data_IF_762465283793
#
_entry.id   IF_762465283793
#
_cell.length_a   1.000
_cell.length_b   1.000
_cell.length_c   1.000
_cell.angle_alpha   90.00
_cell.angle_beta   90.00
_cell.angle_gamma   90.00
#
_symmetry.space_group_name_H-M   'P 1'
#
loop_
_entity.id
_entity.type
_entity.pdbx_description
1 polymer ?
#
# COMPACT_ATOMS: atom_id res chain seq x y z
N UNK A 1 2.36 -20.85 15.40
CA UNK A 1 2.22 -20.02 14.56
C UNK A 1 3.21 -18.73 15.08
N UNK A 2 4.38 -18.09 14.63
CA UNK A 2 5.13 -17.35 14.35
C UNK A 2 4.37 -16.10 15.25
N UNK A 3 5.22 -15.31 16.27
CA UNK A 3 4.78 -13.97 16.65
C UNK A 3 5.47 -13.03 15.53
N UNK A 4 4.40 -11.87 15.87
CA UNK A 4 4.78 -10.95 15.34
C UNK A 4 5.63 -10.11 16.07
N UNK A 5 6.60 -9.71 15.61
CA UNK A 5 7.55 -9.20 16.01
C UNK A 5 7.87 -7.74 15.27
N UNK A 6 7.71 -6.19 16.31
CA UNK A 6 7.25 -5.09 15.50
C UNK A 6 8.49 -4.10 16.01
N UNK A 7 9.45 -3.83 14.98
CA UNK A 7 10.58 -2.95 15.22
C UNK A 7 10.68 -1.83 16.02
N UNK A 8 11.33 -1.33 16.47
CA UNK A 8 11.17 0.43 17.41
C UNK A 8 11.52 1.34 16.21
N UNK A 9 10.90 2.21 16.37
CA UNK A 9 11.13 3.65 15.88
C UNK A 9 12.41 3.56 15.45
N UNK A 10 13.43 3.81 15.74
CA UNK A 10 15.36 3.91 15.53
C UNK A 10 15.80 2.83 14.67
N UNK A 11 15.12 2.04 14.70
CA UNK A 11 14.87 0.60 14.21
C UNK A 11 15.05 0.71 12.26
N UNK A 12 13.76 1.02 12.65
CA UNK A 12 12.63 1.41 11.12
C UNK A 12 13.51 2.65 10.46
N UNK A 13 13.89 3.91 11.42
CA UNK A 13 14.26 4.71 10.50
C UNK A 13 16.34 4.45 10.44
N UNK A 14 16.25 3.51 10.56
CA UNK A 14 17.90 3.26 10.04
C UNK A 14 17.62 2.41 8.88
N UNK A 15 16.26 1.47 8.69
CA UNK A 15 15.76 0.92 7.90
C UNK A 15 15.35 1.96 6.57
N UNK A 16 14.85 2.82 6.38
CA UNK A 16 14.39 3.90 5.80
C UNK A 16 15.22 4.46 5.15
N UNK A 17 16.23 4.97 6.04
CA UNK A 17 17.54 5.96 4.99
C UNK A 17 18.30 4.69 4.01
N UNK A 18 18.21 3.53 4.29
CA UNK A 18 19.25 2.72 3.06
C UNK A 18 17.90 2.60 2.07
N UNK A 19 16.60 2.52 2.24
CA UNK A 19 15.55 1.97 1.28
C UNK A 19 15.49 3.54 -0.06
N UNK A 20 15.95 4.89 0.86
CA UNK A 20 16.47 6.00 -0.16
C UNK A 20 17.59 5.89 -1.14
N UNK A 21 18.18 5.16 -1.34
CA UNK A 21 19.57 5.16 -1.74
C UNK A 21 20.03 4.45 -3.41
N UNK A 22 19.16 3.90 -3.75
CA UNK A 22 19.48 2.90 -5.20
C UNK A 22 17.87 3.49 -5.84
N UNK A 23 18.34 3.80 -6.93
CA UNK A 23 17.82 3.90 -8.44
C UNK A 23 17.48 2.73 -9.02
N UNK A 24 16.27 2.45 -8.74
CA UNK A 24 15.40 0.97 -9.34
C UNK A 24 15.51 1.35 -11.19
N UNK A 25 15.81 0.23 -11.70
CA UNK A 25 15.85 0.13 -13.25
C UNK A 25 14.84 0.38 -13.88
N UNK A 26 14.46 1.19 -15.00
CA UNK A 26 13.50 1.56 -15.59
C UNK A 26 12.27 1.02 -16.00
N UNK A 27 12.39 -0.42 -16.15
CA UNK A 27 11.74 -1.67 -16.95
C UNK A 27 11.28 -1.90 -15.28
N UNK A 28 11.59 -1.90 -14.21
CA UNK A 28 11.53 -2.32 -12.99
C UNK A 28 10.36 -1.27 -12.55
N UNK A 29 10.61 -0.07 -12.46
CA UNK A 29 10.04 1.28 -12.15
C UNK A 29 8.86 1.22 -12.93
N UNK A 30 8.78 0.72 -14.03
CA UNK A 30 7.60 0.92 -15.27
C UNK A 30 6.36 -0.24 -14.89
N UNK A 31 6.89 -1.53 -14.23
CA UNK A 31 6.07 -2.46 -14.15
C UNK A 31 6.06 -2.69 -12.66
N UNK A 32 6.46 -2.15 -11.31
CA UNK A 32 5.77 -1.46 -10.24
C UNK A 32 4.96 -0.26 -10.53
N UNK A 33 4.99 0.71 -11.04
CA UNK A 33 3.93 1.76 -11.42
C UNK A 33 2.80 1.23 -12.18
N UNK A 34 3.03 0.53 -12.84
CA UNK A 34 1.59 -0.72 -14.22
C UNK A 34 0.65 -1.26 -12.86
N UNK A 35 1.59 -1.79 -11.40
CA UNK A 35 0.91 -2.33 -10.67
C UNK A 35 0.45 -1.92 -9.50
N UNK A 36 0.84 -0.74 -9.69
CA UNK A 36 0.41 0.22 -8.20
C UNK A 36 -0.72 0.96 -9.03
N UNK A 37 -1.40 1.17 -9.97
CA UNK A 37 -2.24 1.80 -10.91
C UNK A 37 -3.27 0.51 -11.36
N UNK A 38 -2.75 -0.28 -11.35
CA UNK A 38 -4.13 -1.75 -10.90
C UNK A 38 -4.45 -1.80 -9.42
N UNK A 39 -3.65 -1.55 -8.95
CA UNK A 39 -3.88 -1.68 -7.09
C UNK A 39 -5.05 -0.26 -6.80
N UNK A 40 -4.68 0.76 -7.75
CA UNK A 40 -5.52 1.89 -7.61
C UNK A 40 -6.66 1.52 -8.42
N UNK A 41 -7.06 0.70 -9.28
CA UNK A 41 -8.11 0.61 -9.81
C UNK A 41 -8.50 -0.29 -9.36
N UNK A 42 -8.52 -1.58 -8.73
CA UNK A 42 -9.54 -2.15 -7.74
C UNK A 42 -10.04 -1.56 -6.43
N UNK A 43 -9.52 -0.80 -6.16
CA UNK A 43 -10.00 0.06 -4.91
C UNK A 43 -10.46 1.51 -4.76
N UNK A 44 -11.83 0.90 -5.93
CA UNK A 44 -12.90 2.04 -6.60
C UNK A 44 -13.17 2.91 -5.40
N UNK A 45 -13.73 3.09 -4.03
CA UNK A 45 -13.39 3.92 -3.33
C UNK A 45 -13.19 4.83 -2.57
N UNK A 46 -13.85 6.16 -2.32
CA UNK A 46 -12.66 7.64 -2.14
C UNK A 46 -11.63 7.07 -0.85
N UNK A 47 -12.35 6.34 0.20
CA UNK A 47 -11.00 6.24 1.08
C UNK A 47 -9.80 5.15 0.22
N UNK A 48 -10.83 4.00 -0.07
CA UNK A 48 -9.21 3.28 -0.94
C UNK A 48 -8.58 4.07 -2.13
N UNK A 49 -8.61 4.95 -2.51
CA UNK A 49 -8.06 5.95 -3.54
C UNK A 49 -6.85 6.52 -2.52
N UNK A 50 -7.61 7.77 -1.31
CA UNK A 50 -6.42 8.49 -0.71
C UNK A 50 -5.22 7.43 -0.54
N UNK A 51 -5.64 5.85 0.25
CA UNK A 51 -4.57 4.96 0.43
C UNK A 51 -3.92 4.82 -0.50
N UNK A 52 -4.12 4.32 -2.28
CA UNK A 52 -3.90 4.10 -2.91
C UNK A 52 -2.82 5.40 -3.85
N UNK A 53 -3.07 6.41 -3.33
CA UNK A 53 -2.27 7.84 -3.68
C UNK A 53 -1.24 7.69 -2.61
N UNK A 54 -0.96 6.60 -1.66
CA UNK A 54 0.26 6.33 -1.05
C UNK A 54 1.10 5.25 -1.64
N UNK A 55 0.58 4.49 -2.79
CA UNK A 55 1.32 4.25 -3.65
C UNK A 55 2.59 5.41 -4.45
N UNK A 56 1.94 6.58 -4.41
CA UNK A 56 2.61 7.27 -5.11
C UNK A 56 4.05 7.87 -4.50
N UNK A 57 4.23 7.29 -3.34
CA UNK A 57 5.16 7.85 -2.01
C UNK A 57 6.24 6.80 -3.30
N UNK A 58 6.16 5.12 -3.39
CA UNK A 58 6.97 4.54 -4.12
C UNK A 58 7.22 5.01 -5.78
N UNK A 59 6.28 5.26 -6.32
CA UNK A 59 6.28 5.45 -7.62
C UNK A 59 6.29 6.56 -8.48
N UNK A 60 5.36 7.80 -7.85
CA UNK A 60 5.25 8.84 -8.60
C UNK A 60 6.10 10.02 -8.13
N UNK A 61 6.79 10.51 -8.54
CA UNK A 61 7.46 12.13 -8.18
C UNK A 61 8.09 12.16 -6.45
N UNK A 62 9.44 11.97 -5.90
CA UNK A 62 8.92 11.85 -4.48
C UNK A 62 8.32 13.10 -3.89
N UNK A 63 7.58 12.99 -2.82
CA UNK A 63 7.41 14.28 -2.38
C UNK A 63 8.38 14.89 -1.93
N UNK A 64 9.01 16.25 -2.27
CA UNK A 64 10.01 17.24 -1.39
C UNK A 64 9.96 17.08 0.05
N UNK A 65 9.00 16.88 0.31
CA UNK A 65 8.55 16.74 1.81
C UNK A 65 9.35 15.41 2.42
N UNK A 66 10.27 14.79 2.69
CA UNK A 66 10.50 13.41 3.32
C UNK A 66 10.41 13.27 4.71
N UNK A 67 10.18 14.34 5.29
CA UNK A 67 9.57 14.09 6.56
C UNK A 67 7.86 13.61 7.03
N UNK A 68 7.33 13.75 5.64
CA UNK A 68 5.98 13.25 5.18
C UNK A 68 6.35 12.59 4.56
N UNK A 69 6.93 12.20 3.33
CA UNK A 69 7.12 10.44 3.22
C UNK A 69 7.11 9.76 3.99
N UNK A 70 8.27 9.80 5.19
CA UNK A 70 8.54 8.95 6.11
C UNK A 70 7.03 8.59 6.91
N UNK A 71 6.40 9.47 7.72
CA UNK A 71 5.08 9.47 8.15
C UNK A 71 4.47 8.43 7.84
N UNK A 72 4.37 8.36 6.16
CA UNK A 72 3.04 7.54 5.43
C UNK A 72 3.79 6.19 5.08
N UNK A 73 4.99 5.95 4.69
CA UNK A 73 5.60 4.93 5.18
C UNK A 73 6.00 3.95 6.09
N UNK A 74 6.37 4.75 7.29
CA UNK A 74 6.80 4.11 8.29
C UNK A 74 5.22 2.70 9.14
N UNK A 75 4.50 3.11 9.03
CA UNK A 75 3.36 2.84 9.58
C UNK A 75 3.28 1.21 8.75
N UNK A 76 3.54 1.76 7.35
CA UNK A 76 2.97 0.28 6.45
C UNK A 76 4.24 -0.82 6.10
N UNK A 77 5.55 -0.38 6.41
CA UNK A 77 6.27 -0.83 6.33
C UNK A 77 6.92 -1.50 7.72
N UNK A 78 6.34 -1.20 9.04
CA UNK A 78 5.92 -1.95 10.15
C UNK A 78 4.98 -3.28 10.26
N UNK A 79 4.18 -3.20 9.59
CA UNK A 79 3.12 -3.88 9.51
C UNK A 79 3.87 -5.13 8.18
N UNK A 80 4.26 -4.67 7.41
CA UNK A 80 4.74 -5.60 6.17
C UNK A 80 5.97 -6.30 7.30
N UNK A 81 7.19 -5.88 7.92
CA UNK A 81 8.07 -6.76 8.66
C UNK A 81 7.45 -7.56 9.74
N UNK A 82 5.79 -6.91 10.37
CA UNK A 82 6.07 -7.89 11.22
C UNK A 82 5.34 -9.19 10.80
N UNK A 83 4.51 -9.40 9.61
CA UNK A 83 3.72 -10.24 8.73
C UNK A 83 4.82 -10.99 8.55
N UNK A 84 6.08 -10.73 7.86
CA UNK A 84 7.34 -11.40 7.61
C UNK A 84 7.90 -12.20 8.70
N UNK A 85 8.38 -11.20 9.44
CA UNK A 85 8.60 -12.11 11.22
C UNK A 85 7.83 -13.08 11.67
N UNK A 86 6.40 -12.92 11.44
CA UNK A 86 5.23 -14.15 11.82
C UNK A 86 5.28 -15.47 10.74
N UNK A 87 6.28 -15.45 9.32
CA UNK A 87 5.82 -16.32 8.67
C UNK A 87 5.12 -16.06 7.51
N UNK A 88 4.61 -14.85 6.97
CA UNK A 88 3.86 -14.62 5.66
C UNK A 88 4.02 -15.72 4.30
N UNK A 89 3.32 -16.38 4.71
CA UNK A 89 2.71 -17.38 3.55
C UNK A 89 2.02 -16.90 2.18
N UNK A 90 2.26 -17.20 0.96
CA UNK A 90 1.02 -17.02 0.19
C UNK A 90 0.27 -18.14 -0.21
N UNK A 91 -0.98 -17.54 -0.37
CA UNK A 91 -2.35 -18.16 -1.13
C UNK A 91 -2.66 -19.23 -1.50
N UNK A 92 -1.83 -17.95 -2.97
CA UNK A 92 -1.77 -18.36 -4.03
C UNK A 92 -0.54 -18.28 -5.18
N UNK A 93 -0.55 -19.11 -6.29
CA UNK A 93 0.47 -19.66 -6.83
C UNK A 93 1.61 -18.03 -7.84
N UNK A 94 0.29 -17.01 -7.64
CA UNK A 94 0.06 -15.77 -8.56
C UNK A 94 1.31 -14.59 -7.86
N UNK A 95 1.59 -15.33 -6.15
CA UNK A 95 2.18 -14.23 -5.67
C UNK A 95 3.91 -14.03 -6.12
N UNK A 96 4.15 -15.03 -7.35
CA UNK A 96 5.54 -14.84 -8.09
C UNK A 96 6.05 -13.54 -8.87
N UNK A 97 4.34 -13.65 -9.50
CA UNK A 97 4.68 -12.36 -10.67
C UNK A 97 4.65 -11.09 -10.17
N UNK A 98 5.02 -10.41 -11.48
CA UNK A 98 5.04 -8.76 -11.15
C UNK A 98 3.51 -7.78 -11.24
N UNK A 99 2.81 -8.18 -9.78
CA UNK A 99 1.04 -8.01 -9.83
C UNK A 99 1.00 -7.61 -8.33
N UNK A 100 -0.41 -6.56 -8.23
CA UNK A 100 -0.88 -6.13 -7.09
C UNK A 100 -0.80 -7.69 -6.33
N UNK A 101 -0.67 -7.21 -5.09
CA UNK A 101 -0.83 -7.84 -4.01
C UNK A 101 -1.16 -7.77 -2.43
N UNK A 102 -2.09 -9.03 -2.08
CA UNK A 102 -2.29 -8.69 -0.40
C UNK A 102 -1.89 -8.95 -0.01
N UNK A 103 -1.15 -8.28 1.59
CA UNK A 103 -0.89 -8.89 2.57
C UNK A 103 -2.09 -8.74 3.47
N UNK A 104 -2.08 -10.02 4.38
CA UNK A 104 -3.03 -10.01 5.35
C UNK A 104 -2.27 -9.85 6.98
N UNK A 105 -2.26 -8.91 7.72
CA UNK A 105 -1.27 -8.81 8.68
C UNK A 105 -2.70 -10.41 9.67
N UNK A 106 -3.49 -10.54 9.32
CA UNK A 106 -4.36 -11.32 10.47
C UNK A 106 -4.99 -12.72 10.02
N UNK A 107 -4.06 -14.15 9.81
CA UNK A 107 -2.81 -14.38 9.85
C UNK A 107 -2.21 -13.61 8.86
N UNK A 108 -1.18 -13.71 9.02
CA UNK A 108 0.32 -13.25 8.42
C UNK A 108 0.07 -14.33 6.78
N UNK A 109 -0.30 -13.96 5.94
CA UNK A 109 -0.53 -14.17 4.18
C UNK A 109 -0.32 -13.79 3.35
N UNK A 110 -0.24 -13.88 2.58
CA UNK A 110 0.34 -13.07 0.78
C UNK A 110 -1.03 -13.81 -0.28
N UNK A 111 -1.64 -12.38 -0.72
CA UNK A 111 -2.52 -13.24 -2.40
C UNK A 111 -2.32 -12.00 -3.42
N UNK A 112 -2.10 -12.93 -4.67
CA UNK A 112 -2.74 -11.45 -5.61
C UNK A 112 -4.13 -11.27 -5.21
N UNK A 113 -3.90 -9.91 -6.24
CA UNK A 113 -5.30 -9.35 -6.14
C UNK A 113 -6.39 -9.67 -7.46
N UNK A 114 -6.11 -10.78 -7.86
CA UNK A 114 -7.36 -11.19 -8.47
C UNK A 114 -8.72 -11.73 -8.36
N UNK A 115 -9.89 -11.30 -8.43
CA UNK A 115 -10.84 -11.60 -8.01
C UNK A 115 -11.18 -13.38 -7.40
N UNK A 116 -10.31 -14.36 -8.05
CA UNK A 116 -10.65 -15.70 -7.75
C UNK A 116 -9.35 -15.67 -6.49
N UNK A 117 -8.42 -15.46 -6.40
CA UNK A 117 -7.25 -15.18 -5.11
C UNK A 117 -7.96 -13.92 -4.22
N UNK A 118 -8.91 -13.61 -4.37
CA UNK A 118 -9.47 -12.46 -3.37
C UNK A 118 -10.49 -13.72 -2.88
N UNK A 119 -11.46 -13.99 -3.59
CA UNK A 119 -12.55 -14.89 -2.85
C UNK A 119 -11.54 -16.24 -1.89
N UNK A 120 -10.68 -16.72 -2.72
CA UNK A 120 -9.90 -17.64 -1.69
C UNK A 120 -9.16 -16.90 -0.54
N UNK A 121 -8.55 -15.42 -0.55
CA UNK A 121 -8.00 -14.85 0.90
C UNK A 121 -9.32 -14.40 1.73
N UNK A 122 -10.19 -14.63 0.89
CA UNK A 122 -11.65 -13.72 2.01
C UNK A 122 -12.17 -15.23 2.67
N UNK A 123 -12.19 -16.77 2.15
CA UNK A 123 -12.59 -17.89 2.35
C UNK A 123 -11.51 -18.64 3.56
N UNK A 124 -10.27 -18.31 3.38
CA UNK A 124 -8.90 -18.60 4.31
C UNK A 124 -9.29 -17.85 5.25
N UNK A 125 -9.25 -16.55 5.31
CA UNK A 125 -9.85 -15.65 6.61
C UNK A 125 -10.80 -16.28 7.45
N UNK A 126 -11.87 -16.80 6.80
CA UNK A 126 -13.27 -17.34 7.49
C UNK A 126 -12.50 -18.57 8.04
N UNK A 127 -12.24 -19.37 7.49
CA UNK A 127 -11.60 -20.84 8.06
C UNK A 127 -10.68 -20.92 8.90
N UNK A 128 -9.68 -19.74 8.65
CA UNK A 128 -8.72 -19.98 9.82
C UNK A 128 -9.18 -19.38 11.39
N UNK A 129 -10.50 -18.76 11.78
CA UNK A 129 -10.79 -18.56 12.67
C UNK A 129 -9.69 -17.26 13.32
N UNK A 130 -9.49 -16.47 12.53
CA UNK A 130 -8.34 -15.31 13.06
C UNK A 130 -8.35 -14.75 14.17
N UNK A 131 -7.26 -15.07 14.87
CA UNK A 131 -7.16 -14.34 16.36
C UNK A 131 -6.51 -13.06 16.68
N UNK A 132 -7.21 -12.14 16.25
CA UNK A 132 -6.88 -10.91 16.81
C UNK A 132 -6.38 -11.18 17.81
N UNK A 133 -4.55 -10.79 18.27
CA UNK A 133 -4.00 -10.37 19.31
C UNK A 133 -3.88 -9.36 20.13
N UNK A 134 -4.94 -8.14 19.93
CA UNK A 134 -5.29 -6.75 20.27
C UNK A 134 -4.07 -6.18 20.01
N UNK A 135 -3.31 -6.68 19.33
CA UNK A 135 -2.04 -5.85 19.06
C UNK A 135 -2.51 -4.87 17.74
N UNK A 136 -2.34 -3.45 17.80
CA UNK A 136 -1.84 -2.66 16.70
C UNK A 136 -0.92 -3.02 15.45
N UNK A 137 -1.34 -3.26 14.37
CA UNK A 137 -0.45 -3.62 13.42
C UNK A 137 0.65 -2.29 13.14
N UNK A 138 0.27 -1.21 13.60
CA UNK A 138 1.24 -0.12 13.15
C UNK A 138 1.88 0.28 14.41
N UNK A 139 1.42 0.00 15.49
CA UNK A 139 2.54 0.54 16.30
C UNK A 139 2.91 -0.44 17.63
N UNK A 140 2.21 -1.98 17.16
CA UNK A 140 2.82 -2.78 17.87
C UNK A 140 1.95 -2.55 19.35
N UNK A 141 1.52 -1.86 20.09
CA UNK A 141 0.49 -1.56 21.39
C UNK A 141 -0.77 -2.78 21.28
N UNK A 142 -0.65 -2.90 22.73
CA UNK A 142 -2.05 -3.62 22.93
C UNK A 142 -2.82 -2.67 23.11
N UNK A 143 -3.77 -3.15 23.21
CA UNK A 143 -5.49 -2.06 22.94
C UNK A 143 -6.30 -3.08 22.75
N UNK A 144 -7.60 -2.78 23.36
CA UNK A 144 -9.23 -3.28 23.33
C UNK A 144 -9.58 -3.00 22.48
N UNK A 145 -9.76 -1.66 21.42
CA UNK A 145 -10.42 -1.74 20.58
C UNK A 145 -9.70 -1.72 19.32
N UNK A 146 -9.30 -2.31 17.83
CA UNK A 146 -8.66 -1.68 16.69
C UNK A 146 -9.90 -1.82 15.56
N UNK A 147 -9.21 -0.79 14.98
CA UNK A 147 -9.86 -0.59 13.19
C UNK A 147 -9.66 -1.14 12.69
N UNK A 148 -10.49 -2.46 11.46
CA UNK A 148 -9.92 -2.83 10.41
C UNK A 148 -9.30 -2.22 9.13
N UNK A 149 -8.53 -1.68 8.78
CA UNK A 149 -7.65 -0.76 7.71
C UNK A 149 -7.47 -1.69 6.43
N UNK A 150 -7.11 -1.23 5.29
CA UNK A 150 -6.89 -1.41 4.00
C UNK A 150 -5.65 -0.51 3.80
N UNK A 151 -4.63 -0.64 3.50
CA UNK A 151 -3.61 0.31 2.64
C UNK A 151 -2.45 0.55 2.16
N UNK A 152 -2.44 0.70 1.01
CA UNK A 152 -1.35 0.55 -0.33
C UNK A 152 -0.11 0.69 0.30
N UNK A 153 0.59 0.42 -0.50
CA UNK A 153 2.63 0.48 0.01
C UNK A 153 3.19 0.12 -1.60
N UNK A 154 3.16 0.78 -2.26
CA UNK A 154 3.24 0.55 -4.11
C UNK A 154 2.20 -0.48 -4.10
N UNK A 155 2.68 -1.42 -5.09
CA UNK A 155 2.15 -2.79 -5.58
C UNK A 155 1.19 -3.42 -4.72
N UNK A 156 1.85 -2.99 -3.44
CA UNK A 156 1.13 -3.87 -2.13
C UNK A 156 0.15 -3.13 -1.51
N UNK A 157 -1.20 -3.75 -1.31
CA UNK A 157 -1.82 -3.69 -0.10
C UNK A 157 -1.98 -4.34 1.16
N UNK A 158 -1.81 -3.85 2.36
CA UNK A 158 -1.78 -4.59 3.56
C UNK A 158 -2.62 -4.23 4.05
N UNK A 159 -3.70 -5.34 4.83
CA UNK A 159 -4.26 -5.10 5.87
C UNK A 159 -4.19 -5.41 6.94
N UNK A 160 -4.67 -4.54 8.14
CA UNK A 160 -4.11 -4.63 9.23
C UNK A 160 -4.97 -4.04 9.94
N UNK A 161 -5.13 -4.23 11.43
CA UNK A 161 -5.73 -3.32 12.42
C UNK A 161 -5.25 -2.42 13.20
N UNK A 162 -5.69 -1.11 13.43
CA UNK A 162 -5.00 -0.22 13.87
C UNK A 162 -5.71 0.09 15.17
N UNK A 163 -4.86 0.77 16.45
CA UNK A 163 -5.65 1.58 17.63
C UNK A 163 -6.14 2.67 16.44
N UNK A 164 -6.79 3.80 17.68
CA UNK A 164 -7.44 4.68 17.51
C UNK A 164 -6.13 5.97 17.03
N UNK A 165 -5.23 5.86 17.48
CA UNK A 165 -4.09 7.09 17.56
C UNK A 165 -3.43 6.82 15.96
N UNK A 166 -3.15 5.58 15.67
CA UNK A 166 -2.48 4.70 14.37
C UNK A 166 -3.95 5.39 13.31
N UNK A 167 -4.91 4.95 13.18
CA UNK A 167 -6.07 5.31 12.50
C UNK A 167 -6.15 6.62 12.15
N UNK A 168 -6.40 7.58 13.51
CA UNK A 168 -5.73 9.34 13.14
C UNK A 168 -4.60 9.57 11.84
N UNK A 169 -3.38 8.88 12.06
CA UNK A 169 -2.20 9.08 11.73
C UNK A 169 -2.66 8.75 10.10
N UNK A 170 -3.09 7.90 9.91
CA UNK A 170 -3.31 7.28 8.86
C UNK A 170 -4.37 7.87 7.75
N UNK A 171 -5.28 8.25 8.45
CA UNK A 171 -6.55 9.14 7.64
C UNK A 171 -5.78 10.62 7.60
N UNK A 172 -5.26 11.27 8.55
CA UNK A 172 -4.49 12.36 8.00
C UNK A 172 -3.24 12.21 7.08
N UNK A 173 -2.62 11.34 7.13
CA UNK A 173 -1.98 10.90 5.85
C UNK A 173 -2.68 11.14 4.62
N UNK A 174 -3.56 10.19 4.61
CA UNK A 174 -4.21 9.85 3.17
C UNK A 174 -5.05 11.25 3.06
N UNK A 175 -5.55 12.05 3.86
CA UNK A 175 -5.98 13.20 3.76
C UNK A 175 -4.89 14.09 2.75
N UNK A 176 -3.68 14.36 3.44
CA UNK A 176 -2.79 15.37 3.31
C UNK A 176 -2.23 14.54 1.89
N UNK A 177 -2.23 13.52 1.58
CA UNK A 177 -1.91 12.47 0.29
C UNK A 177 -2.71 13.34 -1.07
N UNK A 178 -3.95 12.97 -0.69
CA UNK A 178 -5.35 13.62 -1.58
C UNK A 178 -5.12 15.29 -2.09
N UNK A 179 -4.24 16.01 -1.02
CA UNK A 179 -4.55 17.68 -1.44
C UNK A 179 -3.04 17.99 -2.46
N UNK A 180 -2.20 17.08 -2.31
CA UNK A 180 -1.11 17.01 -3.72
C UNK A 180 -1.05 16.27 -4.71
N UNK A 181 -2.78 15.97 -5.00
CA UNK A 181 -2.63 14.96 -6.35
C UNK A 181 -3.05 16.51 -7.14
N UNK A 182 -2.07 17.11 -8.01
CA UNK A 182 -2.43 17.61 -8.33
C UNK A 182 -3.19 17.09 -9.93
N UNK A 183 -4.45 17.53 -9.62
CA UNK A 183 -5.23 17.17 -10.83
C UNK A 183 -4.74 17.79 -12.64
N UNK A 184 -4.33 16.69 -12.77
CA UNK A 184 -3.53 16.73 -14.47
C UNK A 184 -4.86 17.26 -15.36
N UNK A 185 -5.04 18.56 -15.46
CA UNK A 185 -6.29 19.24 -16.37
C UNK A 185 -5.96 18.73 -17.38
N UNK A 186 -7.50 18.04 -18.35
CA UNK A 186 -7.53 17.65 -19.69
C UNK A 186 -6.74 18.35 -20.87
N UNK A 187 -6.24 19.59 -20.60
CA UNK A 187 -5.43 20.28 -21.42
C UNK A 187 -3.63 20.38 -21.03
N UNK A 188 -3.38 20.10 -19.92
CA UNK A 188 -2.12 19.90 -18.99
C UNK A 188 -1.23 18.81 -19.75
N UNK A 189 0.21 18.95 -20.21
CA UNK A 189 1.20 18.48 -20.06
C UNK A 189 1.17 16.97 -19.96
N UNK A 190 1.10 15.55 -20.59
CA UNK A 190 0.60 14.07 -19.89
C UNK A 190 1.66 14.13 -19.54
N UNK A 191 1.74 13.44 -17.97
CA UNK A 191 2.67 12.89 -16.91
C UNK A 191 3.96 12.08 -17.53
N UNK A 192 3.40 11.11 -18.47
CA UNK A 192 4.25 9.86 -19.41
C UNK A 192 5.52 10.76 -20.14
N UNK A 193 5.34 12.29 -20.33
CA UNK A 193 6.63 12.77 -20.49
C UNK A 193 6.59 12.52 -22.00
N UNK A 194 5.24 12.33 -23.17
CA UNK A 194 5.21 12.49 -24.24
C UNK A 194 5.05 13.84 -24.85
N UNK A 195 4.79 14.60 -24.29
CA UNK A 195 5.08 16.27 -24.67
C UNK A 195 3.27 16.42 -24.61
N UNK A 196 2.33 15.41 -25.54
CA UNK A 196 1.38 15.39 -25.91
C UNK A 196 0.21 15.82 -24.60
N UNK A 197 -0.87 16.19 -24.96
CA UNK A 197 -1.83 16.82 -23.84
C UNK A 197 -2.51 15.85 -23.06
N UNK A 198 -2.76 15.82 -21.51
CA UNK A 198 -3.61 14.41 -21.01
C UNK A 198 -4.65 14.47 -21.99
N UNK A 199 -5.53 14.90 -22.14
CA UNK A 199 -6.97 14.47 -23.00
C UNK A 199 -6.42 13.37 -24.75
N UNK A 200 -4.86 13.68 -25.14
CA UNK A 200 -4.82 13.18 -26.35
C UNK A 200 -3.57 12.00 -26.19
N UNK A 201 -3.82 11.33 -24.96
CA UNK A 201 -3.19 10.72 -24.30
C UNK A 201 -3.43 9.87 -23.16
N UNK A 202 -2.98 9.27 -22.14
CA UNK A 202 -3.88 8.69 -21.48
C UNK A 202 -5.35 8.77 -20.99
N UNK A 203 -5.44 10.27 -21.27
CA UNK A 203 -6.55 10.71 -20.86
C UNK A 203 -7.82 10.67 -22.18
N UNK A 204 -7.39 9.97 -22.85
CA UNK A 204 -8.10 9.38 -23.99
C UNK A 204 -9.51 8.30 -24.23
N UNK A 205 -8.54 7.50 -23.08
CA UNK A 205 -9.60 6.11 -22.99
C UNK A 205 -10.95 6.22 -21.96
N UNK A 206 -11.09 7.55 -21.67
CA UNK A 206 -12.14 8.00 -20.43
C UNK A 206 -13.29 8.83 -21.78
N UNK A 207 -13.55 8.80 -22.77
CA UNK A 207 -14.22 9.48 -23.58
C UNK A 207 -14.89 8.91 -25.00
N UNK A 208 -15.29 7.39 -24.42
CA UNK A 208 -16.42 6.96 -25.11
C UNK A 208 -17.23 5.70 -24.12
N UNK A 209 -18.72 6.51 -24.57
CA UNK A 209 -19.58 5.75 -23.83
C UNK A 209 -20.14 6.03 -22.57
#
# INVERSE_FOLDING_TARGET
MKTRQFLIDSELDSLMDVFTAEVLPVGTRDQLGAASKEAEQIARGIALRAVAAGAHAFLGTPSRDTGRLRRMIRPRLRMLLAALSAGAAPLCPHTEQVRPQLLVCDPPSLSCMQPECLAVAGFERQRLGVRWNHRCDGCGRHVEMLTPHLLAFGPLTISGHLCEACTRDTAAAALAASDSTECVGRKSPCPCGSGRRFKRCHGSQHATA
#
